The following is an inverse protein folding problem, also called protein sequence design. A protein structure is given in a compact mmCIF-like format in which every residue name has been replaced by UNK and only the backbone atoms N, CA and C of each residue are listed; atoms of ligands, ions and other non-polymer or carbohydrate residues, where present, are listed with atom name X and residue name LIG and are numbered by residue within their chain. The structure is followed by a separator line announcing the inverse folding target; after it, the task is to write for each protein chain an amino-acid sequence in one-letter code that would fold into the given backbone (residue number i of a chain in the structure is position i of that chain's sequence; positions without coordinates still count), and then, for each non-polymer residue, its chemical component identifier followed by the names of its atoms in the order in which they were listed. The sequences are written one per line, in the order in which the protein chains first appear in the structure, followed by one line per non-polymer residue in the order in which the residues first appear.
data_IF_810259253682
#
_entry.id   IF_810259253682
#
_cell.length_a   1.000
_cell.length_b   1.000
_cell.length_c   1.000
_cell.angle_alpha   90.00
_cell.angle_beta   90.00
_cell.angle_gamma   90.00
#
_symmetry.space_group_name_H-M   'P 1'
#
loop_
_entity.id
_entity.type
_entity.pdbx_description
1 polymer ?
#
# COMPACT_ATOMS: atom_id res chain seq x y z
N UNK A 1 40.11 26.14 -32.48
CA UNK A 1 39.12 26.20 -32.29
C UNK A 1 37.99 25.14 -31.57
N UNK A 2 37.74 24.70 -30.31
CA UNK A 2 37.18 23.76 -29.52
C UNK A 2 35.96 24.24 -29.48
N UNK A 3 34.70 24.12 -29.97
CA UNK A 3 33.01 24.22 -29.65
C UNK A 3 32.88 23.12 -28.68
N UNK A 4 31.82 23.62 -27.53
CA UNK A 4 31.64 22.66 -26.72
C UNK A 4 30.48 22.18 -27.21
N UNK A 5 30.84 20.54 -26.73
CA UNK A 5 29.79 19.37 -26.90
C UNK A 5 29.40 19.98 -26.23
N UNK A 6 28.00 20.22 -26.31
CA UNK A 6 26.44 20.54 -25.64
C UNK A 6 25.94 19.23 -25.51
N UNK A 7 26.44 18.07 -24.59
CA UNK A 7 25.29 16.95 -24.85
C UNK A 7 24.31 17.50 -24.09
N UNK A 8 23.04 18.01 -24.74
CA UNK A 8 21.84 18.66 -23.96
C UNK A 8 21.23 17.45 -24.10
N UNK A 9 20.73 16.60 -23.06
CA UNK A 9 19.77 15.54 -22.45
C UNK A 9 18.75 16.54 -22.06
N UNK A 10 17.45 17.12 -22.66
CA UNK A 10 16.66 17.85 -22.20
C UNK A 10 16.41 16.88 -21.22
N UNK A 11 17.00 17.35 -19.86
CA UNK A 11 16.75 16.16 -18.35
C UNK A 11 15.29 17.52 -17.94
N UNK A 12 14.30 17.35 -18.61
CA UNK A 12 13.27 17.93 -18.35
C UNK A 12 12.92 16.44 -17.05
N UNK A 13 12.91 16.92 -16.14
CA UNK A 13 12.80 16.32 -14.82
C UNK A 13 11.34 16.96 -14.65
N UNK A 14 10.51 15.83 -15.09
CA UNK A 14 9.08 16.27 -15.40
C UNK A 14 8.69 15.92 -13.36
N UNK A 15 8.09 16.98 -13.14
CA UNK A 15 8.68 17.60 -11.40
C UNK A 15 6.81 17.01 -11.30
N UNK A 16 6.77 16.16 -10.18
CA UNK A 16 5.19 15.82 -10.22
C UNK A 16 4.30 16.88 -9.99
N UNK A 17 3.39 17.17 -10.98
CA UNK A 17 2.51 18.18 -10.96
C UNK A 17 2.02 18.06 -9.51
N UNK A 18 2.06 19.15 -8.54
CA UNK A 18 1.80 19.49 -7.51
C UNK A 18 0.37 19.71 -6.83
N UNK A 19 -0.45 18.40 -7.48
CA UNK A 19 -2.03 18.51 -7.95
C UNK A 19 -2.40 17.21 -7.34
N UNK A 20 -2.51 17.04 -5.91
CA UNK A 20 -3.16 16.41 -4.68
C UNK A 20 -2.86 17.06 -3.27
N UNK A 21 -3.21 18.05 -3.07
CA UNK A 21 -3.25 18.49 -1.51
C UNK A 21 -4.12 17.87 -0.80
N UNK A 22 -5.05 16.99 -1.02
CA UNK A 22 -5.80 16.20 -0.27
C UNK A 22 -5.55 14.83 -0.31
N UNK A 23 -5.81 14.27 0.79
CA UNK A 23 -5.97 12.59 0.62
C UNK A 23 -6.23 12.26 -0.22
N UNK A 24 -6.02 11.14 -0.81
CA UNK A 24 -7.33 10.51 -1.54
C UNK A 24 -7.96 9.39 -1.31
N UNK A 25 -9.05 9.54 -1.43
CA UNK A 25 -10.05 8.23 -0.41
C UNK A 25 -10.23 7.02 -1.27
N UNK A 26 -10.46 6.07 -1.26
CA UNK A 26 -10.85 4.56 -2.04
C UNK A 26 -11.73 4.19 -1.38
N UNK A 27 -13.23 3.39 -2.00
CA UNK A 27 -13.85 2.71 -1.09
C UNK A 27 -13.21 1.31 -1.28
N UNK A 28 -13.05 0.68 -0.21
CA UNK A 28 -12.81 -0.96 0.09
C UNK A 28 -13.23 -1.90 0.71
N UNK A 29 -13.55 -2.57 0.68
CA UNK A 29 -14.12 -4.02 1.07
C UNK A 29 -13.84 -4.86 2.07
N UNK A 30 -13.38 -4.74 3.12
CA UNK A 30 -12.63 -5.27 4.73
C UNK A 30 -13.61 -6.91 4.87
N UNK A 31 -13.29 -7.80 4.16
CA UNK A 31 -14.29 -8.71 4.48
C UNK A 31 -15.48 -8.77 4.21
N UNK A 32 -16.78 -8.54 4.23
CA UNK A 32 -18.16 -8.20 4.28
C UNK A 32 -19.10 -6.58 4.68
N UNK A 33 -17.65 -5.57 5.21
CA UNK A 33 -18.04 -4.41 5.42
C UNK A 33 -17.66 -3.53 4.49
N UNK A 34 -18.26 -2.69 3.88
CA UNK A 34 -17.86 -1.76 2.73
C UNK A 34 -17.50 -0.58 3.63
N UNK A 35 -15.58 0.38 3.48
CA UNK A 35 -15.26 1.33 4.39
C UNK A 35 -14.29 2.12 3.29
N UNK A 36 -14.04 3.09 3.71
CA UNK A 36 -13.42 4.06 3.08
C UNK A 36 -11.71 4.02 3.45
N UNK A 37 -10.64 4.06 2.91
CA UNK A 37 -9.10 4.23 2.86
C UNK A 37 -8.30 5.24 2.43
N UNK A 38 -7.28 5.88 2.79
CA UNK A 38 -6.62 6.55 2.16
C UNK A 38 -5.48 6.21 1.47
N UNK A 39 -5.07 6.30 0.69
CA UNK A 39 -3.99 5.96 -0.50
C UNK A 39 -2.63 6.69 0.07
N UNK A 40 -1.82 5.88 0.72
CA UNK A 40 -0.38 6.07 1.03
C UNK A 40 0.43 5.47 0.36
N UNK A 41 0.99 6.12 -0.90
CA UNK A 41 2.25 5.69 -1.76
C UNK A 41 3.36 5.07 -0.92
N UNK A 42 3.75 6.10 0.54
CA UNK A 42 4.93 6.24 1.46
C UNK A 42 4.71 4.56 2.30
N UNK A 43 3.98 4.24 2.23
CA UNK A 43 3.59 2.79 2.80
C UNK A 43 3.49 1.36 2.43
N UNK A 44 4.73 0.89 2.91
CA UNK A 44 4.67 -0.62 2.64
C UNK A 44 3.60 -1.64 2.48
N UNK A 45 2.90 -1.46 3.69
CA UNK A 45 1.48 -1.80 4.31
C UNK A 45 0.26 -1.14 4.46
N UNK A 46 -0.62 -2.14 4.44
CA UNK A 46 -1.95 -1.78 4.84
C UNK A 46 -2.30 -1.97 6.46
N UNK A 47 -2.84 -0.66 6.81
CA UNK A 47 -2.96 -0.71 8.13
C UNK A 47 -4.73 -0.47 8.34
N UNK A 48 -5.79 -1.36 8.87
CA UNK A 48 -6.99 -1.43 9.06
C UNK A 48 -7.10 -1.18 10.45
N UNK A 49 -8.66 -0.86 10.84
CA UNK A 49 -8.89 -0.91 12.24
C UNK A 49 -9.27 -2.40 12.56
N UNK A 50 -9.39 -2.41 13.84
CA UNK A 50 -9.50 -3.34 14.54
C UNK A 50 -11.03 -3.90 14.48
N UNK A 51 -11.94 -2.94 14.60
CA UNK A 51 -13.64 -2.99 14.06
C UNK A 51 -13.66 -3.75 13.14
N UNK A 52 -12.81 -3.95 11.72
CA UNK A 52 -12.86 -4.47 10.52
C UNK A 52 -12.62 -5.85 10.72
N UNK A 53 -11.47 -6.27 11.60
CA UNK A 53 -11.36 -8.19 11.22
C UNK A 53 -12.38 -9.01 12.41
N UNK A 54 -12.58 -9.76 11.18
CA UNK A 54 -13.28 -11.02 11.77
C UNK A 54 -12.20 -11.88 12.61
N UNK A 55 -12.22 -12.21 14.18
CA UNK A 55 -11.80 -12.67 14.88
C UNK A 55 -11.86 -14.97 14.16
N UNK A 56 -11.04 -14.95 13.74
CA UNK A 56 -11.40 -16.35 13.36
C UNK A 56 -10.90 -17.35 14.40
N UNK A 57 -11.23 -17.87 14.92
CA UNK A 57 -11.62 -19.19 15.79
C UNK A 57 -10.79 -20.19 14.97
N UNK A 58 -9.17 -20.84 15.60
CA UNK A 58 -9.11 -21.95 15.06
C UNK A 58 -9.43 -22.92 16.45
N UNK A 59 -9.80 -24.12 15.67
CA UNK A 59 -9.69 -25.09 16.48
C UNK A 59 -8.52 -25.63 17.16
N UNK A 60 -8.82 -26.46 18.36
CA UNK A 60 -7.53 -26.23 19.27
C UNK A 60 -7.12 -27.14 18.40
N UNK A 61 -5.22 -26.88 18.58
CA UNK A 61 -4.75 -27.85 17.84
C UNK A 61 -4.88 -28.99 18.83
N UNK A 62 -4.89 -30.49 18.17
CA UNK A 62 -5.24 -31.61 18.93
C UNK A 62 -4.03 -31.89 18.85
N UNK A 63 -2.63 -32.23 19.63
CA UNK A 63 -1.62 -33.37 19.53
C UNK A 63 -1.95 -34.40 19.52
N UNK A 64 -1.95 -35.45 18.32
CA UNK A 64 -1.64 -36.59 18.05
C UNK A 64 -0.63 -37.62 18.46
N UNK A 65 -0.93 -38.04 19.63
CA UNK A 65 0.48 -38.99 20.16
C UNK A 65 0.32 -40.14 19.71
N UNK A 66 1.04 -40.47 18.67
CA UNK A 66 1.21 -41.76 17.91
C UNK A 66 2.27 -42.75 19.09
N UNK A 67 1.48 -43.78 19.88
CA UNK A 67 2.26 -44.93 20.50
C UNK A 67 2.01 -46.12 19.61
N UNK A 68 3.65 -45.76 19.48
CA UNK A 68 4.15 -46.91 18.52
C UNK A 68 4.05 -48.33 19.46
#
# INVERSE_FOLDING_TARGET
MTGPRDGGVPSQFIKPSTLTSFPVYIKIRVNDQTTEAIVDTGSAISIIHSNFLKIICHNNFIHQTQRF
#
